data_IF_803515230785
#
_entry.id   IF_803515230785
#
_cell.length_a   1.000
_cell.length_b   1.000
_cell.length_c   1.000
_cell.angle_alpha   90.00
_cell.angle_beta   90.00
_cell.angle_gamma   90.00
#
_symmetry.space_group_name_H-M   'P 1'
#
loop_
_entity.id
_entity.type
_entity.pdbx_description
1 polymer ?
#
# COMPACT_ATOMS: atom_id res chain seq x y z
N UNK A 1 -33.18 9.63 10.01
CA UNK A 1 -32.43 10.53 10.09
C UNK A 1 -31.57 10.12 9.40
N UNK A 2 -31.24 10.70 8.06
CA UNK A 2 -29.91 10.35 7.45
C UNK A 2 -28.82 10.77 7.91
N UNK A 3 -28.07 9.84 7.91
CA UNK A 3 -26.73 9.82 8.92
C UNK A 3 -25.42 10.37 7.19
N UNK A 4 -24.76 11.52 7.83
CA UNK A 4 -24.05 11.92 7.18
C UNK A 4 -22.22 11.14 6.41
N UNK A 5 -22.36 10.79 5.30
CA UNK A 5 -21.36 10.53 4.57
C UNK A 5 -19.73 10.27 5.71
N UNK A 6 -19.84 11.33 6.65
CA UNK A 6 -18.68 11.76 7.42
C UNK A 6 -18.46 10.37 8.75
N UNK A 7 -19.52 9.88 8.92
CA UNK A 7 -19.73 8.77 10.18
C UNK A 7 -19.14 7.20 9.72
N UNK A 8 -18.60 6.74 8.24
CA UNK A 8 -18.18 5.98 8.41
C UNK A 8 -16.64 5.72 7.95
N UNK A 9 -16.12 4.91 9.33
CA UNK A 9 -14.79 4.93 9.48
C UNK A 9 -13.77 4.50 8.33
N UNK A 10 -13.97 3.30 7.79
CA UNK A 10 -13.60 2.99 6.24
C UNK A 10 -13.27 4.01 5.61
N UNK A 11 -14.19 4.84 5.09
CA UNK A 11 -14.08 6.07 4.06
C UNK A 11 -12.92 7.11 4.92
N UNK A 12 -13.04 7.27 5.98
CA UNK A 12 -12.43 8.52 6.83
C UNK A 12 -11.07 7.99 6.94
N UNK A 13 -10.73 6.66 7.19
CA UNK A 13 -9.25 5.81 6.97
C UNK A 13 -8.74 5.71 5.78
N UNK A 14 -9.57 5.75 4.57
CA UNK A 14 -9.26 5.52 2.93
C UNK A 14 -8.99 6.93 2.55
N UNK A 15 -9.73 7.83 3.23
CA UNK A 15 -9.32 9.68 2.86
C UNK A 15 -8.06 9.56 3.47
N UNK A 16 -7.76 9.20 4.93
CA UNK A 16 -6.36 9.20 5.49
C UNK A 16 -5.02 8.61 4.93
N UNK A 17 -5.16 7.28 4.24
CA UNK A 17 -4.52 6.35 3.38
C UNK A 17 -4.11 7.17 2.36
N UNK A 18 -5.07 7.88 1.87
CA UNK A 18 -4.98 8.49 0.10
C UNK A 18 -3.98 9.39 0.53
N UNK A 19 -4.39 10.53 1.99
CA UNK A 19 -3.59 11.41 2.29
C UNK A 19 -1.79 11.31 2.34
N UNK A 20 -1.77 10.23 3.19
CA UNK A 20 -0.72 9.66 3.69
C UNK A 20 0.42 8.90 2.34
N UNK A 21 -0.29 7.96 1.18
CA UNK A 21 0.11 7.58 0.32
C UNK A 21 0.85 9.15 -0.68
N UNK A 22 0.14 10.66 -0.40
CA UNK A 22 0.58 11.63 -1.55
C UNK A 22 -0.32 11.55 -2.61
N UNK A 23 -1.40 10.85 -2.51
CA UNK A 23 -2.59 10.91 -3.74
C UNK A 23 -3.42 12.52 -3.42
N UNK A 24 -2.87 13.61 -3.14
CA UNK A 24 -3.15 14.45 -3.19
C UNK A 24 -3.64 15.28 -4.49
N UNK A 25 -4.97 15.97 -4.58
CA UNK A 25 -4.91 16.97 -5.99
C UNK A 25 -4.62 18.32 -5.49
N UNK A 26 -2.87 18.68 -6.64
CA UNK A 26 -2.63 20.11 -5.94
C UNK A 26 -3.66 20.99 -6.57
N UNK A 27 -3.61 21.96 -5.72
CA UNK A 27 -5.11 23.22 -6.23
C UNK A 27 -3.75 23.96 -6.72
N UNK A 28 -2.74 23.98 -5.98
CA UNK A 28 -1.59 25.16 -6.18
C UNK A 28 -0.60 24.66 -6.92
N UNK A 29 -0.20 26.17 -7.75
CA UNK A 29 1.22 25.48 -8.62
C UNK A 29 2.35 24.89 -8.17
N UNK A 30 2.57 26.11 -6.67
CA UNK A 30 3.50 25.69 -6.17
C UNK A 30 3.81 23.92 -5.75
N UNK A 31 2.22 23.41 -5.12
CA UNK A 31 1.70 21.45 -4.63
C UNK A 31 2.77 21.12 -6.15
N UNK A 32 2.00 21.31 -7.49
CA UNK A 32 2.51 20.74 -8.46
C UNK A 32 3.67 20.52 -8.57
N UNK A 33 4.85 21.68 -8.26
CA UNK A 33 6.11 21.38 -8.80
C UNK A 33 6.49 20.15 -7.43
N UNK A 34 6.27 20.35 -6.21
CA UNK A 34 7.01 19.75 -5.17
C UNK A 34 6.17 18.20 -5.42
N UNK A 35 5.07 18.04 -5.97
CA UNK A 35 4.58 16.84 -6.14
C UNK A 35 5.47 16.37 -7.58
N UNK A 36 5.60 17.03 -8.37
CA UNK A 36 6.67 16.41 -9.47
C UNK A 36 7.91 16.05 -9.10
N UNK A 37 8.36 16.77 -8.04
CA UNK A 37 9.68 16.41 -7.20
C UNK A 37 9.57 15.04 -6.55
N UNK A 38 8.58 14.90 -5.83
CA UNK A 38 8.86 13.85 -4.86
C UNK A 38 8.13 12.48 -5.96
N UNK A 39 7.61 13.03 -7.25
CA UNK A 39 7.37 11.11 -8.27
C UNK A 39 8.70 11.41 -8.46
N UNK A 40 9.61 12.28 -9.09
CA UNK A 40 10.68 11.69 -9.68
C UNK A 40 11.47 11.07 -8.89
N UNK A 41 11.56 11.02 -7.13
CA UNK A 41 12.36 10.67 -6.38
C UNK A 41 11.66 8.99 -6.07
N UNK A 42 10.36 9.09 -5.99
CA UNK A 42 9.85 7.66 -6.11
C UNK A 42 10.16 6.86 -7.19
N UNK A 43 10.34 7.44 -8.30
CA UNK A 43 10.70 6.63 -9.77
C UNK A 43 12.15 6.36 -9.75
N UNK A 44 12.82 7.33 -9.12
CA UNK A 44 14.22 6.69 -9.06
C UNK A 44 14.46 5.93 -7.91
N UNK A 45 13.86 6.11 -6.96
CA UNK A 45 13.68 5.35 -5.44
C UNK A 45 13.68 3.73 -6.05
N UNK A 46 12.30 3.85 -6.46
CA UNK A 46 11.64 2.30 -7.20
C UNK A 46 12.82 1.89 -8.38
N UNK A 47 13.27 2.18 -9.15
CA UNK A 47 14.47 1.55 -10.40
C UNK A 47 15.67 1.28 -9.45
N UNK A 48 16.17 2.39 -8.26
CA UNK A 48 16.85 1.43 -7.40
C UNK A 48 16.74 0.06 -6.99
N UNK A 49 15.39 0.38 -6.14
CA UNK A 49 14.96 -0.93 -5.74
C UNK A 49 15.00 -2.19 -6.33
N UNK A 50 14.81 -2.07 -8.06
CA UNK A 50 14.31 -2.92 -8.79
C UNK A 50 16.32 -3.47 -9.13
N UNK A 51 16.99 -2.65 -9.58
CA UNK A 51 17.98 -2.79 -9.33
C UNK A 51 19.06 -4.01 -8.53
N UNK A 52 18.74 -3.25 -7.05
CA UNK A 52 18.87 -3.99 -5.76
C UNK A 52 18.84 -5.66 -6.28
N UNK A 53 17.39 -5.54 -6.22
CA UNK A 53 16.96 -6.97 -6.59
C UNK A 53 17.32 -8.23 -7.75
N UNK A 54 17.62 -7.62 -8.79
CA UNK A 54 18.28 -7.92 -9.59
C UNK A 54 19.73 -8.21 -9.51
N UNK A 55 20.29 -7.25 -8.93
CA UNK A 55 21.80 -7.68 -8.14
C UNK A 55 21.72 -8.82 -7.13
N UNK A 56 20.89 -8.95 -6.25
CA UNK A 56 20.50 -9.97 -5.66
C UNK A 56 20.41 -11.54 -6.27
N UNK A 57 19.55 -11.69 -6.71
CA UNK A 57 19.31 -12.40 -7.51
C UNK A 57 20.39 -13.29 -8.45
N UNK A 58 21.37 -12.09 -8.85
CA UNK A 58 22.16 -12.21 -10.02
C UNK A 58 23.30 -13.21 -9.18
N UNK A 59 23.75 -12.79 -7.97
CA UNK A 59 24.89 -12.83 -7.36
C UNK A 59 24.52 -14.69 -6.51
N UNK A 60 23.38 -14.68 -6.30
CA UNK A 60 22.55 -15.84 -5.43
C UNK A 60 22.62 -17.50 -6.67
N UNK A 61 22.93 -16.82 -7.78
CA UNK A 61 23.08 -18.09 -9.19
C UNK A 61 23.60 -18.95 -8.60
N UNK A 62 24.69 -19.49 -7.75
CA UNK A 62 25.71 -20.00 -7.76
C UNK A 62 25.25 -21.44 -6.93
N UNK A 63 24.26 -21.44 -6.16
CA UNK A 63 23.58 -22.97 -5.64
C UNK A 63 22.21 -22.84 -5.16
N UNK A 64 21.56 -23.50 -5.86
CA UNK A 64 19.75 -24.67 -6.15
C UNK A 64 19.55 -23.98 -4.95
N UNK A 65 20.27 -24.35 -3.91
CA UNK A 65 19.06 -24.45 -2.54
C UNK A 65 19.41 -23.19 -1.62
N UNK A 66 20.10 -22.06 -2.31
CA UNK A 66 20.82 -20.64 -1.72
C UNK A 66 19.40 -19.98 -2.07
N UNK A 67 19.29 -20.20 -3.95
CA UNK A 67 18.33 -19.68 -4.95
C UNK A 67 17.13 -20.06 -4.28
N UNK A 68 16.61 -21.11 -3.75
CA UNK A 68 15.23 -21.31 -3.96
C UNK A 68 14.85 -20.41 -2.35
N UNK A 69 15.65 -20.51 -1.60
CA UNK A 69 15.50 -20.14 0.03
C UNK A 69 14.92 -18.23 -0.59
N UNK A 70 16.34 -17.19 -1.22
CA UNK A 70 16.17 -16.14 -0.93
C UNK A 70 15.42 -16.13 -2.50
N UNK A 71 15.11 -16.40 -3.10
CA UNK A 71 14.04 -16.47 -4.05
C UNK A 71 12.53 -16.44 -3.19
N UNK A 72 12.23 -17.31 -2.27
CA UNK A 72 10.90 -17.32 -1.55
C UNK A 72 10.66 -15.67 -1.08
N UNK A 73 11.90 -15.06 -0.40
CA UNK A 73 11.83 -14.26 0.58
C UNK A 73 11.69 -12.97 -0.42
N UNK A 74 12.69 -12.88 -1.67
CA UNK A 74 12.40 -11.89 -2.60
C UNK A 74 11.10 -11.74 -3.51
N UNK A 75 10.39 -12.75 -3.46
CA UNK A 75 9.25 -13.24 -4.56
C UNK A 75 8.03 -11.65 -3.89
N UNK A 76 7.65 -11.89 -2.50
CA UNK A 76 6.63 -11.02 -2.52
C UNK A 76 7.36 -9.42 -2.78
N UNK A 77 8.61 -9.21 -2.26
CA UNK A 77 8.85 -7.66 -2.18
C UNK A 77 9.67 -7.22 -3.81
N UNK A 78 9.11 -8.26 -4.80
CA UNK A 78 9.30 -7.81 -6.15
C UNK A 78 7.61 -7.40 -6.20
N UNK A 79 6.74 -8.57 -6.02
CA UNK A 79 5.26 -7.94 -6.03
C UNK A 79 5.07 -6.53 -5.98
N UNK A 80 4.81 -6.43 -4.62
CA UNK A 80 4.99 -5.12 -3.83
C UNK A 80 5.39 -3.92 -5.00
N UNK A 81 6.85 -3.97 -5.24
CA UNK A 81 7.18 -3.10 -6.56
C UNK A 81 6.97 -2.81 -7.07
N UNK A 82 6.31 -3.70 -8.03
CA UNK A 82 6.17 -3.69 -9.21
C UNK A 82 4.37 -3.50 -9.64
N UNK A 83 3.63 -3.54 -8.00
CA UNK A 83 2.08 -2.80 -6.91
C UNK A 83 2.55 -1.39 -7.35
N UNK A 84 3.60 -1.08 -6.72
CA UNK A 84 3.39 0.80 -6.73
C UNK A 84 4.33 1.66 -7.81
N UNK A 85 5.08 0.69 -8.77
CA UNK A 85 4.95 1.19 -10.22
C UNK A 85 4.15 1.43 -10.81
N UNK A 86 3.25 0.68 -10.89
CA UNK A 86 2.33 0.60 -11.48
C UNK A 86 0.84 1.44 -11.28
N UNK A 87 1.01 1.63 -10.18
CA UNK A 87 0.42 2.12 -9.15
C UNK A 87 0.90 4.03 -9.11
N UNK A 88 1.94 4.22 -9.53
CA UNK A 88 2.54 5.29 -9.61
C UNK A 88 2.63 5.69 -11.38
N UNK A 89 2.63 4.97 -12.22
CA UNK A 89 1.85 5.07 -13.80
C UNK A 89 0.97 5.40 -14.04
N UNK A 90 -0.10 5.02 -13.15
CA UNK A 90 -1.64 5.15 -13.47
C UNK A 90 -2.10 6.55 -12.79
N UNK A 91 -1.51 6.81 -11.93
CA UNK A 91 -1.55 7.88 -11.04
C UNK A 91 -2.69 8.67 -11.36
N UNK A 92 -2.29 9.27 -12.79
CA UNK A 92 -3.36 10.41 -13.05
C UNK A 92 -4.73 9.47 -13.12
N UNK A 93 -5.17 9.00 -13.86
CA UNK A 93 -6.57 7.52 -13.58
C UNK A 93 -6.74 7.29 -12.44
N UNK A 94 -5.73 7.00 -11.31
CA UNK A 94 -6.13 6.68 -9.69
C UNK A 94 -6.32 8.36 -9.37
N UNK A 95 -6.23 8.79 -9.48
CA UNK A 95 -6.37 9.97 -9.09
C UNK A 95 -7.99 10.71 -9.30
N UNK A 96 -8.41 10.41 -10.84
CA UNK A 96 -9.50 10.67 -11.40
C UNK A 96 -10.89 10.08 -10.92
N UNK A 97 -10.01 8.63 -10.69
CA UNK A 97 -10.88 7.69 -9.95
C UNK A 97 -11.47 7.90 -8.83
N UNK A 98 -10.39 8.30 -7.53
CA UNK A 98 -10.97 8.75 -6.14
C UNK A 98 -11.96 9.94 -6.19
N UNK A 99 -11.67 10.68 -7.42
CA UNK A 99 -12.23 11.67 -7.68
C UNK A 99 -13.32 11.47 -7.50
N UNK A 100 -13.96 10.63 -8.70
CA UNK A 100 -15.69 10.66 -8.89
C UNK A 100 -16.32 9.60 -8.06
N UNK A 101 -15.10 8.57 -7.38
CA UNK A 101 -15.81 8.25 -6.12
C UNK A 101 -15.90 8.85 -5.00
N UNK A 102 -15.23 9.99 -4.93
CA UNK A 102 -15.32 10.88 -3.67
C UNK A 102 -17.08 12.02 -3.68
N UNK A 103 -17.21 12.32 -5.98
CA UNK A 103 -18.16 12.84 -5.63
C UNK A 103 -19.79 12.18 -5.81
N UNK A 104 -19.33 10.90 -6.15
CA UNK A 104 -20.94 10.40 -7.11
C UNK A 104 -21.01 9.40 -5.45
N UNK A 105 -20.57 8.28 -4.54
CA UNK A 105 -19.89 7.88 -3.56
C UNK A 105 -20.24 8.21 -2.29
N UNK A 106 -19.13 9.44 -2.27
CA UNK A 106 -19.47 9.78 -0.40
C UNK A 106 -20.01 10.96 -0.19
N UNK A 107 -20.67 11.95 -1.22
CA UNK A 107 -21.48 13.15 -1.25
C UNK A 107 -22.89 13.21 -1.84
N UNK A 108 -23.37 11.52 -2.05
CA UNK A 108 -24.84 12.00 -2.30
C UNK A 108 -25.51 11.39 -1.27
N UNK A 109 -26.92 12.22 -1.42
CA UNK A 109 -28.26 11.43 -0.24
C UNK A 109 -28.25 9.99 -0.58
N UNK A 110 -27.89 8.97 0.44
CA UNK A 110 -27.99 7.94 0.13
C UNK A 110 -29.76 7.48 0.84
N UNK A 111 -30.68 6.94 -0.28
CA UNK A 111 -32.19 6.18 0.28
C UNK A 111 -31.48 5.17 1.26
N UNK A 112 -32.70 4.99 2.27
CA UNK A 112 -32.40 3.97 2.96
C UNK A 112 -31.90 2.56 3.08
N UNK A 113 -32.24 2.15 1.68
CA UNK A 113 -31.24 0.79 1.38
C UNK A 113 -29.86 0.82 1.10
N UNK A 114 -29.56 1.87 0.80
CA UNK A 114 -28.31 2.69 0.20
C UNK A 114 -27.30 2.70 1.73
N UNK A 115 -28.03 3.28 2.72
CA UNK A 115 -26.99 3.54 3.95
C UNK A 115 -26.94 2.05 4.53
N UNK A 116 -28.14 0.89 4.19
CA UNK A 116 -27.80 -0.20 5.03
C UNK A 116 -26.86 -1.20 3.89
N UNK A 117 -26.54 -0.77 2.99
CA UNK A 117 -25.40 -1.42 2.01
C UNK A 117 -24.33 -0.37 2.36
N UNK A 118 -24.17 0.54 2.40
CA UNK A 118 -22.99 1.03 3.03
C UNK A 118 -22.23 0.96 4.24
N UNK A 119 -23.14 0.75 5.31
CA UNK A 119 -23.06 0.49 6.75
C UNK A 119 -21.93 -1.46 6.69
N UNK A 120 -22.73 -2.30 6.14
CA UNK A 120 -22.05 -3.36 5.57
C UNK A 120 -20.21 -3.62 4.95
N UNK A 121 -20.19 -2.47 4.25
CA UNK A 121 -19.21 -2.75 3.06
C UNK A 121 -18.36 -1.76 4.68
N UNK A 122 -18.86 -0.26 5.17
CA UNK A 122 -18.13 -0.18 5.90
C UNK A 122 -17.35 -1.05 6.99
N UNK A 123 -17.97 -2.07 7.60
CA UNK A 123 -17.39 -3.03 8.40
C UNK A 123 -16.89 -4.15 8.22
N UNK A 124 -16.78 -4.14 6.51
CA UNK A 124 -16.43 -5.63 6.12
C UNK A 124 -15.06 -5.10 5.34
N UNK A 125 -15.17 -3.58 5.11
CA UNK A 125 -13.91 -2.71 5.03
C UNK A 125 -12.80 -2.65 5.91
N UNK A 126 -13.30 -2.65 7.05
CA UNK A 126 -12.60 -2.18 8.54
C UNK A 126 -11.88 -3.68 9.03
N UNK A 127 -13.17 -5.00 9.18
CA UNK A 127 -12.30 -5.91 9.10
C UNK A 127 -11.17 -6.47 8.37
N UNK A 128 -11.48 -6.19 6.67
CA UNK A 128 -10.33 -6.23 5.74
C UNK A 128 -9.07 -6.15 6.06
N UNK A 129 -8.56 -4.21 6.54
CA UNK A 129 -7.72 -3.28 6.72
C UNK A 129 -7.49 -4.27 8.08
N UNK A 130 -7.93 -4.47 8.96
CA UNK A 130 -7.39 -5.13 10.36
C UNK A 130 -6.68 -6.17 10.17
N UNK A 131 -6.73 -7.30 9.40
CA UNK A 131 -6.52 -8.28 9.24
C UNK A 131 -5.52 -8.59 8.47
N UNK A 132 -5.55 -6.99 7.09
CA UNK A 132 -4.09 -6.95 6.40
C UNK A 132 -2.85 -6.76 7.23
N UNK A 133 -3.51 -5.79 8.12
CA UNK A 133 -2.43 -4.82 8.97
C UNK A 133 -1.65 -6.13 10.44
N UNK A 134 -2.36 -6.91 10.67
CA UNK A 134 -2.33 -8.08 11.49
C UNK A 134 -0.89 -9.25 10.74
N UNK A 135 -1.33 -9.23 9.43
CA UNK A 135 -0.39 -10.14 9.05
C UNK A 135 0.93 -9.55 8.67
N UNK A 136 0.63 -8.07 8.31
CA UNK A 136 1.62 -7.33 7.57
C UNK A 136 2.92 -7.28 8.98
N UNK A 137 2.02 -7.41 10.39
CA UNK A 137 2.55 -7.04 11.57
C UNK A 137 3.44 -8.43 12.14
N UNK A 138 2.39 -9.49 11.54
CA UNK A 138 3.47 -10.76 12.06
C UNK A 138 3.95 -10.93 11.15
N UNK A 139 4.85 -10.95 9.71
CA UNK A 139 5.59 -11.23 8.85
C UNK A 139 6.88 -10.27 9.15
N UNK A 140 6.87 -9.05 9.58
CA UNK A 140 7.81 -8.17 10.47
C UNK A 140 8.19 -8.78 11.79
N UNK A 141 7.72 -9.27 12.42
CA UNK A 141 8.32 -9.52 13.69
C UNK A 141 8.59 -10.93 13.44
N UNK A 142 8.36 -11.88 12.43
CA UNK A 142 9.39 -13.23 11.97
C UNK A 142 10.42 -12.54 11.32
N UNK A 143 9.94 -11.89 10.30
CA UNK A 143 11.90 -11.56 9.88
C UNK A 143 12.91 -10.86 11.06
N UNK A 144 11.86 -10.51 11.97
CA UNK A 144 13.02 -9.57 13.15
C UNK A 144 13.40 -10.35 13.93
N UNK A 145 12.59 -11.59 14.47
CA UNK A 145 12.96 -12.47 15.14
C UNK A 145 13.85 -13.82 14.25
N UNK A 146 13.83 -13.59 13.17
CA UNK A 146 14.84 -14.95 12.31
C UNK A 146 16.36 -14.64 13.02
N UNK A 147 16.90 -13.52 13.33
CA UNK A 147 18.22 -13.44 13.29
C UNK A 147 18.43 -13.56 14.73
N UNK A 148 17.98 -12.60 15.63
CA UNK A 148 18.01 -13.49 16.80
C UNK A 148 17.90 -14.88 17.52
N UNK A 149 17.01 -15.30 16.86
CA UNK A 149 16.85 -16.93 17.77
C UNK A 149 18.29 -17.54 17.01
N UNK A 150 18.52 -17.32 15.45
CA UNK A 150 20.25 -17.55 15.13
C UNK A 150 21.12 -16.94 15.99
N UNK A 151 20.73 -16.12 16.33
CA UNK A 151 22.18 -15.54 17.34
C UNK A 151 22.07 -16.11 18.94
N UNK A 152 21.12 -16.36 19.35
CA UNK A 152 20.68 -17.13 20.64
C UNK A 152 21.04 -18.64 20.63
N UNK A 153 20.78 -19.46 19.37
CA UNK A 153 21.35 -21.08 19.36
C UNK A 153 22.86 -20.94 19.14
N UNK A 154 23.70 -19.69 18.68
CA UNK A 154 24.92 -20.02 18.50
C UNK A 154 25.63 -19.48 19.91
N UNK A 155 25.15 -19.14 21.12
CA UNK A 155 25.62 -18.59 21.86
C UNK A 155 25.37 -19.81 23.28
N UNK A 156 24.72 -21.01 22.87
CA UNK A 156 24.45 -21.88 24.23
C UNK A 156 25.21 -22.98 24.35
#
# INVERSE_FOLDING_TARGET
MARKPSEYYSIKIAQFLMKAVGFWYPETPAEKWLLNGILAYTLLAIGGALFIEAFDFYYSWGDFYAITYTACSTMPVVIVLLKISMFILHRPKMLELIKYTQENFWQPRYDAFGEKIMEEIDNKGIFLMCSFTFFVQGTVITYTLTPIVGTCLFSG
#
